data_IF_704233972729
#
_entry.id   IF_704233972729
#
_cell.length_a   1.000
_cell.length_b   1.000
_cell.length_c   1.000
_cell.angle_alpha   90.00
_cell.angle_beta   90.00
_cell.angle_gamma   90.00
#
_symmetry.space_group_name_H-M   'P 1'
#
loop_
_entity.id
_entity.type
_entity.pdbx_description
1 polymer ?
#
# COMPACT_ATOMS: atom_id res chain seq x y z
N UNK A 1 40.10 19.77 12.32
CA UNK A 1 38.49 19.05 12.80
C UNK A 1 37.70 19.24 11.45
N UNK A 2 37.63 17.69 10.47
CA UNK A 2 36.96 17.93 9.76
C UNK A 2 35.34 18.09 10.28
N UNK A 3 34.64 18.80 10.63
CA UNK A 3 33.46 18.94 11.01
C UNK A 3 32.84 17.79 9.68
N UNK A 4 32.54 16.76 10.36
CA UNK A 4 31.52 15.58 9.02
C UNK A 4 30.18 16.47 8.55
N UNK A 5 29.60 15.82 7.80
CA UNK A 5 28.65 16.61 6.86
C UNK A 5 27.51 16.81 7.90
N UNK A 6 27.27 18.26 8.30
CA UNK A 6 25.88 18.69 8.37
C UNK A 6 24.92 18.27 8.25
N UNK A 7 23.94 17.35 8.59
CA UNK A 7 22.63 17.17 8.37
C UNK A 7 21.60 17.54 8.72
N UNK A 8 20.51 17.71 8.58
CA UNK A 8 19.24 18.35 8.64
C UNK A 8 18.29 17.59 9.20
N UNK A 9 18.01 18.13 10.49
CA UNK A 9 17.41 16.69 10.91
C UNK A 9 16.13 16.34 10.68
N UNK A 10 14.83 15.36 10.55
CA UNK A 10 13.53 15.69 10.58
C UNK A 10 12.79 16.82 11.41
N UNK A 11 11.71 17.31 10.54
CA UNK A 11 11.08 18.10 11.67
C UNK A 11 11.04 17.91 13.13
N UNK A 12 11.43 18.66 14.13
CA UNK A 12 11.31 18.19 15.62
C UNK A 12 9.45 18.09 15.59
N UNK A 13 8.25 18.61 14.89
CA UNK A 13 7.64 18.61 15.58
C UNK A 13 6.65 17.04 15.05
N UNK A 14 7.83 16.44 14.15
CA UNK A 14 7.38 15.01 13.65
C UNK A 14 8.31 13.87 14.17
N UNK A 15 9.31 14.29 14.87
CA UNK A 15 9.92 13.19 14.76
C UNK A 15 9.52 12.38 16.28
N UNK A 16 8.72 13.05 17.42
CA UNK A 16 7.39 12.87 18.50
C UNK A 16 6.48 11.96 17.94
N UNK A 17 6.31 11.88 17.26
CA UNK A 17 5.28 10.74 16.26
C UNK A 17 5.70 9.46 16.56
N UNK A 18 6.55 8.67 16.52
CA UNK A 18 7.01 7.30 16.29
C UNK A 18 8.30 7.34 17.47
N UNK A 19 8.06 5.97 17.51
CA UNK A 19 8.75 6.21 18.82
C UNK A 19 10.81 6.39 18.44
N UNK A 20 11.29 7.13 19.51
CA UNK A 20 12.70 7.54 19.39
C UNK A 20 13.71 6.33 19.13
N UNK A 21 13.60 4.80 18.99
CA UNK A 21 14.21 3.95 18.79
C UNK A 21 13.75 3.80 17.28
N UNK A 22 12.67 4.39 16.71
CA UNK A 22 12.69 3.86 15.22
C UNK A 22 13.69 3.97 14.72
N UNK A 23 14.32 4.81 14.33
CA UNK A 23 15.51 5.41 13.37
C UNK A 23 16.95 6.02 14.37
N UNK A 24 17.79 5.49 13.65
CA UNK A 24 19.34 5.35 14.08
C UNK A 24 19.68 7.39 13.30
N UNK A 25 20.58 8.17 14.36
CA UNK A 25 21.12 9.35 13.98
C UNK A 25 21.47 9.18 12.29
N UNK A 26 22.40 8.20 12.56
CA UNK A 26 23.05 7.67 10.59
C UNK A 26 21.93 7.63 9.71
N UNK A 27 20.91 6.70 10.27
CA UNK A 27 20.13 6.28 9.13
C UNK A 27 18.89 7.93 8.93
N UNK A 28 18.70 8.89 9.47
CA UNK A 28 18.03 10.34 9.17
C UNK A 28 19.22 11.18 8.77
N UNK A 29 20.41 10.75 8.74
CA UNK A 29 21.64 11.61 8.08
C UNK A 29 21.51 11.55 6.98
N UNK A 30 20.99 10.21 6.19
CA UNK A 30 20.71 10.29 4.39
C UNK A 30 19.38 10.87 3.93
N UNK A 31 18.22 11.05 4.72
CA UNK A 31 17.70 12.41 4.00
C UNK A 31 17.78 13.56 4.11
N UNK A 32 18.90 13.91 5.18
CA UNK A 32 19.43 15.13 4.86
C UNK A 32 20.02 14.99 3.84
N UNK A 33 20.14 15.71 3.19
CA UNK A 33 21.02 16.36 2.17
C UNK A 33 22.42 16.93 2.82
N UNK A 34 23.96 17.17 2.44
CA UNK A 34 24.44 18.01 2.98
C UNK A 34 24.74 19.13 2.60
N UNK A 35 24.62 19.85 3.70
CA UNK A 35 24.22 21.87 3.59
C UNK A 35 24.94 22.39 2.62
N UNK A 36 25.78 21.57 1.87
CA UNK A 36 27.08 22.00 0.70
C UNK A 36 26.86 21.94 -0.85
N UNK A 37 26.06 20.90 -1.07
CA UNK A 37 25.71 20.40 -2.15
C UNK A 37 24.75 20.57 -3.33
N UNK A 38 24.95 21.34 -4.16
CA UNK A 38 24.53 22.01 -5.33
C UNK A 38 23.80 21.30 -5.85
N UNK A 39 22.81 20.32 -5.30
CA UNK A 39 21.74 19.78 -5.91
C UNK A 39 20.22 20.94 -5.82
N UNK A 40 19.79 22.00 -6.70
CA UNK A 40 18.90 22.84 -7.10
C UNK A 40 18.11 22.51 -5.68
N UNK A 41 17.61 23.20 -4.55
CA UNK A 41 16.49 23.60 -4.21
C UNK A 41 15.16 22.58 -5.21
N UNK A 42 13.99 21.75 -4.41
CA UNK A 42 13.41 21.36 -5.32
C UNK A 42 12.74 22.45 -6.02
N UNK A 43 12.93 22.46 -7.59
CA UNK A 43 12.07 23.15 -8.63
C UNK A 43 11.07 22.87 -8.35
N UNK A 44 10.05 24.01 -8.58
CA UNK A 44 8.26 23.88 -8.49
C UNK A 44 7.62 23.00 -9.68
N UNK A 45 8.87 22.91 -10.69
CA UNK A 45 8.73 21.64 -11.97
C UNK A 45 8.77 20.69 -11.13
N UNK A 46 9.84 20.09 -10.58
CA UNK A 46 9.66 19.14 -9.88
C UNK A 46 8.46 18.50 -8.90
N UNK A 47 8.45 19.39 -7.86
CA UNK A 47 7.00 18.95 -7.08
C UNK A 47 6.03 18.96 -8.07
N UNK A 48 6.15 20.09 -8.61
CA UNK A 48 4.69 19.49 -10.03
C UNK A 48 4.81 18.31 -10.53
N UNK A 49 5.61 17.70 -10.87
CA UNK A 49 5.87 16.50 -11.99
C UNK A 49 5.96 14.97 -10.87
N UNK A 50 5.95 15.45 -9.56
CA UNK A 50 6.54 14.24 -8.76
C UNK A 50 5.38 13.22 -9.24
N UNK A 51 5.25 11.89 -9.38
CA UNK A 51 4.78 11.26 -9.21
C UNK A 51 4.17 10.07 -8.21
N UNK A 52 5.09 10.38 -7.22
CA UNK A 52 4.80 9.87 -5.88
C UNK A 52 3.95 10.28 -5.19
N UNK A 53 3.52 11.24 -4.93
CA UNK A 53 2.39 12.28 -4.91
C UNK A 53 1.03 11.26 -5.11
N UNK A 54 0.98 10.98 -6.58
CA UNK A 54 -0.44 10.32 -6.84
C UNK A 54 -0.42 8.99 -6.43
N UNK A 55 0.42 7.98 -6.10
CA UNK A 55 0.76 6.89 -5.57
C UNK A 55 0.58 7.04 -4.25
N UNK A 56 1.16 7.48 -3.05
CA UNK A 56 0.62 8.14 -1.91
C UNK A 56 -0.21 8.03 -1.66
N UNK A 57 -1.06 9.04 -2.08
CA UNK A 57 -2.39 9.79 -2.61
C UNK A 57 -2.92 9.94 -3.22
N UNK A 58 -3.94 8.46 -3.99
CA UNK A 58 -4.75 8.66 -4.89
C UNK A 58 -5.74 9.92 -4.75
N UNK A 59 -6.16 10.42 -6.30
CA UNK A 59 -7.06 11.69 -6.19
C UNK A 59 -6.62 12.64 -5.12
N UNK A 60 -5.18 12.75 -4.84
CA UNK A 60 -4.90 14.73 -4.68
C UNK A 60 -4.95 15.33 -6.24
N UNK A 61 -5.19 16.86 -5.54
CA UNK A 61 -5.09 17.87 -6.11
C UNK A 61 -4.02 18.67 -5.95
N UNK A 62 -3.02 19.04 -6.73
CA UNK A 62 -2.13 20.22 -6.60
C UNK A 62 -2.48 21.21 -6.55
N UNK A 63 -2.02 22.48 -6.01
CA UNK A 63 -2.09 24.00 -5.34
C UNK A 63 -1.72 24.80 -6.12
N UNK A 64 -0.55 24.47 -6.98
CA UNK A 64 0.30 25.38 -7.99
C UNK A 64 1.00 26.13 -7.09
N UNK A 65 1.15 26.12 -5.86
CA UNK A 65 1.73 26.54 -4.39
C UNK A 65 2.95 25.92 -3.84
N UNK A 66 4.03 26.75 -3.27
CA UNK A 66 4.79 26.38 -2.71
C UNK A 66 5.19 26.59 -1.06
N UNK A 67 5.17 25.65 -0.47
CA UNK A 67 4.93 25.57 0.73
C UNK A 67 6.08 24.56 1.34
N UNK A 68 5.78 23.96 2.91
CA UNK A 68 7.25 23.32 3.94
C UNK A 68 6.71 22.37 3.55
N UNK A 69 7.98 21.10 3.70
CA UNK A 69 7.45 19.72 4.08
C UNK A 69 7.71 19.42 5.23
N UNK A 70 6.29 19.04 5.72
CA UNK A 70 6.41 18.82 6.79
C UNK A 70 7.09 17.42 7.79
N UNK A 71 8.36 16.62 6.78
CA UNK A 71 9.05 15.86 7.50
C UNK A 71 10.23 16.38 7.77
N UNK A 72 10.57 16.74 6.44
CA UNK A 72 12.04 17.49 6.58
C UNK A 72 12.44 19.07 6.21
N UNK A 73 11.05 19.99 6.27
CA UNK A 73 11.04 21.35 6.14
C UNK A 73 11.48 21.82 4.75
N UNK A 74 11.56 21.03 3.76
CA UNK A 74 12.20 21.38 2.20
C UNK A 74 11.27 22.26 1.54
N UNK A 75 11.25 23.17 0.92
CA UNK A 75 9.94 23.61 -0.04
C UNK A 75 9.51 22.12 -0.40
N UNK A 76 7.72 22.22 -0.78
CA UNK A 76 7.04 21.74 -1.05
C UNK A 76 5.99 21.71 -1.58
N UNK A 77 5.59 21.07 -3.15
CA UNK A 77 4.61 21.22 -3.49
C UNK A 77 2.92 21.38 -2.59
N UNK A 78 2.52 22.27 -2.39
CA UNK A 78 1.26 21.91 -1.87
C UNK A 78 -0.34 21.18 -2.54
N UNK A 79 -0.67 20.50 -1.80
CA UNK A 79 -1.63 19.92 -2.52
C UNK A 79 -2.85 19.28 -0.95
N UNK A 80 -4.18 19.15 -1.70
CA UNK A 80 -5.22 18.27 -0.70
C UNK A 80 -4.95 17.08 -1.50
N UNK A 81 -5.41 15.93 -0.47
CA UNK A 81 -5.63 14.57 -0.80
C UNK A 81 -7.06 14.21 -0.38
N UNK A 82 -8.14 13.53 -0.55
CA UNK A 82 -9.09 13.29 -0.24
C UNK A 82 -9.20 12.57 1.39
N UNK A 83 -8.29 11.99 1.66
CA UNK A 83 -8.51 11.66 3.14
C UNK A 83 -7.90 12.47 4.17
N UNK A 84 -7.62 13.99 3.71
CA UNK A 84 -6.98 14.85 4.60
C UNK A 84 -7.66 16.51 4.63
N UNK A 85 -8.42 16.67 5.23
CA UNK A 85 -9.42 17.87 5.22
C UNK A 85 -8.52 19.22 5.23
N UNK A 86 -7.26 19.17 5.31
CA UNK A 86 -5.86 20.35 5.58
C UNK A 86 -4.85 20.26 4.76
N UNK A 87 -4.57 21.26 4.08
CA UNK A 87 -3.76 21.08 2.79
C UNK A 87 -2.02 20.12 3.58
N UNK A 88 -1.81 19.83 2.67
CA UNK A 88 -0.71 18.84 2.87
C UNK A 88 1.15 19.49 1.66
N UNK A 89 1.89 19.46 2.41
CA UNK A 89 3.01 19.71 1.71
C UNK A 89 4.34 18.56 2.02
N UNK A 90 4.77 17.83 0.86
CA UNK A 90 5.69 16.61 1.13
C UNK A 90 6.44 17.12 -0.26
N UNK A 91 8.10 16.86 0.06
CA UNK A 91 8.53 16.97 -0.68
C UNK A 91 8.88 15.93 -2.01
N UNK A 92 8.93 15.77 -2.85
CA UNK A 92 9.66 14.68 -4.07
C UNK A 92 10.22 13.57 -2.94
N UNK A 93 11.36 13.77 -2.34
CA UNK A 93 11.93 13.06 -2.07
C UNK A 93 11.58 11.80 -0.80
N UNK A 94 10.83 12.75 0.24
CA UNK A 94 10.15 12.38 1.54
C UNK A 94 9.29 11.34 1.01
N UNK A 95 8.32 12.14 -0.06
CA UNK A 95 7.27 10.93 -0.75
C UNK A 95 8.21 9.55 -1.69
N UNK A 96 9.01 10.02 -1.90
CA UNK A 96 10.20 8.90 -2.66
C UNK A 96 10.47 7.53 -1.88
N UNK A 97 11.13 8.01 -0.54
CA UNK A 97 11.59 7.19 0.53
C UNK A 97 10.33 6.37 1.17
N UNK A 98 9.06 7.47 1.15
CA UNK A 98 8.29 6.35 1.64
C UNK A 98 7.53 5.42 1.10
N UNK A 99 7.64 5.67 -0.21
CA UNK A 99 7.31 4.33 -1.14
C UNK A 99 8.61 3.31 -1.58
N UNK A 100 9.84 3.83 -0.97
CA UNK A 100 10.68 3.31 -1.76
C UNK A 100 11.32 2.00 -0.40
N UNK A 101 10.85 3.08 0.72
CA UNK A 101 11.64 2.52 1.76
C UNK A 101 12.92 2.63 1.98
N UNK A 102 13.79 2.44 3.91
CA UNK A 102 14.92 3.09 4.02
C UNK A 102 15.73 1.71 3.78
N UNK A 103 17.17 1.61 2.53
CA UNK A 103 17.73 0.78 2.18
C UNK A 103 18.50 0.24 3.36
N UNK A 104 18.32 -1.45 3.18
CA UNK A 104 19.35 -1.57 4.30
C UNK A 104 21.20 -1.67 4.06
N UNK A 105 21.77 -0.55 4.57
CA UNK A 105 23.02 -0.04 4.23
C UNK A 105 23.97 -0.16 5.83
N UNK A 106 24.66 -1.34 5.21
CA UNK A 106 25.42 -1.69 5.80
C UNK A 106 25.21 -2.31 7.37
N UNK A 107 24.18 -1.99 7.68
CA UNK A 107 23.45 -2.57 9.57
C UNK A 107 23.06 -3.85 9.47
N UNK A 108 23.21 -4.83 10.42
CA UNK A 108 22.77 -6.01 11.15
C UNK A 108 21.15 -6.26 10.70
N UNK A 109 21.42 -7.31 9.25
CA UNK A 109 20.08 -7.31 8.71
C UNK A 109 18.77 -7.53 10.28
N UNK A 110 19.07 -7.85 11.20
CA UNK A 110 18.15 -7.73 12.96
C UNK A 110 17.86 -6.72 13.13
N UNK A 111 18.46 -5.50 12.92
CA UNK A 111 18.56 -3.73 13.41
C UNK A 111 16.97 -3.66 11.96
N UNK A 112 17.09 -3.90 10.83
CA UNK A 112 16.43 -3.20 9.93
C UNK A 112 15.06 -4.29 10.25
N UNK A 113 15.15 -5.61 10.60
CA UNK A 113 13.55 -6.50 10.90
C UNK A 113 12.99 -5.90 12.04
N UNK A 114 14.24 -5.55 13.24
CA UNK A 114 13.59 -5.41 14.00
C UNK A 114 12.89 -3.48 13.98
N UNK A 115 13.31 -2.58 13.19
CA UNK A 115 13.29 -1.45 12.79
C UNK A 115 11.57 -1.97 11.79
N UNK A 116 11.83 -2.53 10.72
CA UNK A 116 10.79 -2.97 9.89
C UNK A 116 9.40 -3.65 11.05
N UNK A 117 9.64 -4.56 11.88
CA UNK A 117 8.56 -4.83 12.55
C UNK A 117 7.68 -4.29 13.48
N UNK A 118 8.24 -3.31 14.26
CA UNK A 118 7.96 -2.13 15.04
C UNK A 118 6.76 -1.24 14.10
N UNK A 119 7.48 -0.58 12.18
CA UNK A 119 6.67 0.21 11.93
C UNK A 119 5.74 -1.10 11.09
N UNK A 120 5.39 -1.93 10.81
CA UNK A 120 4.32 -2.60 10.19
C UNK A 120 3.32 -3.42 11.38
N UNK A 121 3.73 -3.32 12.66
CA UNK A 121 2.52 -3.72 13.51
C UNK A 121 2.12 -2.16 13.91
N UNK A 122 3.03 -1.09 13.84
CA UNK A 122 1.77 0.41 13.57
C UNK A 122 1.26 0.70 12.49
N UNK A 123 1.93 0.39 11.50
CA UNK A 123 0.76 0.73 9.97
C UNK A 123 -0.44 -0.71 9.95
N UNK A 124 -0.55 -1.73 11.10
CA UNK A 124 -1.20 -2.18 11.09
C UNK A 124 -2.44 -2.04 11.92
N UNK A 125 -2.43 -1.37 12.92
CA UNK A 125 -3.30 -0.68 13.76
C UNK A 125 -3.50 0.77 13.34
N UNK A 126 -2.77 1.49 12.49
CA UNK A 126 -3.47 2.80 11.66
C UNK A 126 -3.75 2.50 10.88
N UNK A 127 -3.63 1.52 9.55
CA UNK A 127 -4.36 1.72 8.46
C UNK A 127 -5.15 0.07 8.31
N UNK A 128 -4.78 -1.21 9.19
CA UNK A 128 -5.08 -2.02 8.61
C UNK A 128 -6.03 -2.96 9.78
N UNK A 129 -6.88 -2.31 10.53
CA UNK A 129 -7.80 -2.65 11.69
C UNK A 129 -6.64 -3.49 12.98
N UNK A 130 -5.67 -3.54 12.91
CA UNK A 130 -4.26 -4.29 13.61
C UNK A 130 -4.43 -5.73 13.23
N UNK A 131 -4.61 -5.87 11.54
CA UNK A 131 -4.63 -7.10 10.73
C UNK A 131 -3.39 -7.53 9.72
N UNK A 132 -3.14 -8.35 9.18
CA UNK A 132 -1.85 -8.61 8.90
C UNK A 132 -2.55 -7.99 6.86
N UNK A 133 -1.35 -8.04 6.47
CA UNK A 133 -1.59 -6.85 4.93
C UNK A 133 -0.25 -7.59 4.49
N UNK A 134 -0.64 -7.52 3.08
CA UNK A 134 0.54 -7.72 1.96
C UNK A 134 1.43 -6.05 1.80
N UNK A 135 2.67 -6.59 1.24
CA UNK A 135 3.72 -5.62 1.41
C UNK A 135 2.85 -3.64 0.55
N UNK A 136 2.83 -4.49 -0.85
CA UNK A 136 2.08 -3.49 -1.72
C UNK A 136 0.77 -2.64 -1.41
N UNK A 137 0.25 -2.99 -0.36
CA UNK A 137 -0.94 -2.28 0.05
C UNK A 137 -0.30 -1.04 0.74
N UNK A 138 0.92 -0.73 1.32
CA UNK A 138 1.54 0.76 1.61
C UNK A 138 2.25 1.23 0.57
N UNK A 139 1.84 1.28 -0.62
CA UNK A 139 2.46 1.93 -1.64
C UNK A 139 1.55 3.46 -1.58
N UNK A 140 -0.11 3.02 -1.31
CA UNK A 140 -0.88 4.09 -0.55
C UNK A 140 -0.65 4.41 1.06
N UNK A 141 -1.29 5.36 1.39
CA UNK A 141 -2.05 5.86 2.52
C UNK A 141 -3.67 5.42 2.41
N UNK A 142 -3.67 4.61 3.59
CA UNK A 142 -5.25 4.00 3.84
C UNK A 142 -5.78 5.06 4.80
N UNK A 143 -7.15 5.25 4.83
CA UNK A 143 -7.76 5.73 5.53
C UNK A 143 -9.66 5.51 5.39
N UNK A 144 -10.09 5.22 6.68
CA UNK A 144 -11.65 5.78 6.55
C UNK A 144 -11.95 6.51 6.01
N UNK A 145 -12.83 6.91 4.94
CA UNK A 145 -13.41 7.54 4.05
C UNK A 145 -14.69 8.58 4.97
N UNK A 146 -15.21 7.88 6.08
CA UNK A 146 -15.75 8.63 6.79
C UNK A 146 -15.09 9.69 8.01
N UNK A 147 -13.71 8.96 7.91
CA UNK A 147 -12.73 9.35 9.19
C UNK A 147 -11.27 10.39 8.68
N UNK A 148 -11.99 11.52 8.27
CA UNK A 148 -10.70 12.02 7.41
C UNK A 148 -9.59 11.85 8.62
N UNK A 149 -8.15 11.13 8.20
CA UNK A 149 -6.63 11.91 8.84
C UNK A 149 -6.78 13.09 9.43
N UNK A 150 -5.72 13.63 10.44
CA UNK A 150 -5.31 14.71 10.38
C UNK A 150 -4.07 14.68 9.77
N UNK A 151 -3.26 15.70 9.37
CA UNK A 151 -2.10 15.96 9.05
C UNK A 151 -1.04 15.01 9.75
N UNK A 152 -1.23 14.90 11.08
CA UNK A 152 0.12 14.65 12.38
C UNK A 152 -0.47 12.72 12.16
N UNK A 153 -1.43 12.24 12.03
CA UNK A 153 -1.38 10.82 11.83
C UNK A 153 -0.93 10.57 10.24
N UNK A 154 -1.20 11.03 9.06
CA UNK A 154 -0.15 11.07 7.89
C UNK A 154 0.99 10.99 7.95
N UNK A 155 1.79 12.50 8.78
CA UNK A 155 3.26 12.32 9.18
C UNK A 155 3.65 11.09 9.59
N UNK A 156 3.32 10.74 10.45
CA UNK A 156 3.57 9.45 11.17
C UNK A 156 3.14 7.74 10.34
N UNK A 157 2.27 8.03 9.65
CA UNK A 157 2.72 7.20 8.79
C UNK A 157 3.41 7.03 7.56
N UNK A 158 4.01 8.14 7.11
CA UNK A 158 5.11 8.40 6.16
C UNK A 158 6.00 7.99 7.13
N UNK A 159 6.43 8.52 8.15
CA UNK A 159 7.49 7.85 8.55
C UNK A 159 7.95 6.33 8.91
N UNK A 160 6.59 5.95 9.19
CA UNK A 160 6.69 4.43 9.51
C UNK A 160 6.98 3.68 7.73
N UNK A 161 6.33 4.45 6.90
CA UNK A 161 6.89 3.56 5.32
C UNK A 161 8.16 3.95 5.23
N UNK A 162 8.96 4.50 5.87
CA UNK A 162 10.31 5.22 5.64
C UNK A 162 11.15 4.30 6.13
N UNK A 163 10.84 3.80 7.47
CA UNK A 163 11.02 3.02 8.67
C UNK A 163 11.64 1.36 7.91
N UNK A 164 10.52 0.96 6.80
CA UNK A 164 10.22 0.00 6.16
C UNK A 164 11.66 -0.75 5.62
N UNK A 165 12.22 -1.65 5.56
CA UNK A 165 13.22 -2.15 4.02
C UNK A 165 12.23 -2.90 3.03
N UNK A 166 11.99 -1.86 2.24
CA UNK A 166 11.35 -2.90 1.29
C UNK A 166 11.90 -3.73 0.26
N UNK A 167 11.51 -5.19 0.13
CA UNK A 167 11.99 -5.66 -1.07
C UNK A 167 13.32 -6.82 -0.73
N UNK A 168 13.64 -5.90 0.47
CA UNK A 168 15.10 -7.11 0.93
C UNK A 168 14.83 -7.94 1.66
N UNK A 169 13.84 -7.70 2.84
CA UNK A 169 13.11 -8.97 3.42
C UNK A 169 12.10 -9.72 2.92
N UNK A 170 12.06 -10.90 3.58
CA UNK A 170 10.44 -12.02 3.17
C UNK A 170 9.65 -11.13 3.93
N UNK A 171 8.63 -10.64 3.16
CA UNK A 171 7.38 -10.28 4.31
C UNK A 171 6.90 -10.95 5.17
N UNK A 172 6.67 -12.28 4.93
CA UNK A 172 6.24 -13.12 5.83
C UNK A 172 7.46 -13.15 7.08
N UNK A 173 8.42 -13.05 7.16
CA UNK A 173 8.99 -12.93 8.66
C UNK A 173 8.92 -11.60 9.16
N UNK A 174 8.38 -10.84 8.44
CA UNK A 174 8.23 -9.49 9.46
C UNK A 174 7.21 -9.85 9.95
N UNK A 175 6.07 -10.17 9.23
CA UNK A 175 4.88 -10.63 9.50
C UNK A 175 4.47 -11.92 11.15
N UNK A 176 5.98 -12.55 11.15
CA UNK A 176 5.77 -13.43 12.02
C UNK A 176 6.33 -12.49 13.35
N UNK A 177 7.63 -11.75 13.32
CA UNK A 177 8.27 -10.74 13.81
C UNK A 177 7.22 -9.58 14.67
N UNK A 178 5.65 -9.48 14.28
CA UNK A 178 4.65 -8.85 14.51
C UNK A 178 3.71 -9.53 15.19
N UNK A 179 3.54 -10.35 15.32
CA UNK A 179 2.61 -11.60 15.98
C UNK A 179 1.27 -11.38 14.64
N UNK A 180 1.25 -10.76 13.52
CA UNK A 180 -0.39 -10.65 12.38
C UNK A 180 0.32 -12.57 11.82
N UNK A 181 1.38 -12.95 11.72
CA UNK A 181 1.03 -14.23 10.52
C UNK A 181 0.25 -15.69 11.91
N UNK A 182 -0.33 -15.27 13.25
CA UNK A 182 -0.78 -16.43 13.75
C UNK A 182 -2.06 -16.24 13.88
N UNK A 183 -2.98 -15.33 12.88
CA UNK A 183 -4.52 -15.17 12.50
C UNK A 183 -4.80 -15.74 11.95
N UNK A 184 -3.84 -16.75 10.62
CA UNK A 184 -4.22 -17.52 9.55
C UNK A 184 -4.12 -18.73 10.21
N UNK A 185 -5.40 -19.59 10.14
CA UNK A 185 -5.40 -21.22 10.39
C UNK A 185 -4.92 -22.09 9.51
N UNK A 186 -3.95 -22.00 9.30
CA UNK A 186 -3.41 -23.05 8.72
C UNK A 186 -4.04 -24.52 8.76
N UNK A 187 -5.08 -24.97 7.29
CA UNK A 187 -5.75 -25.80 7.06
C UNK A 187 -4.48 -26.62 6.10
N UNK A 188 -4.89 -27.47 6.39
CA UNK A 188 -4.17 -28.88 5.21
C UNK A 188 -3.88 -28.40 3.46
N UNK A 189 -5.07 -27.24 2.80
CA UNK A 189 -4.41 -26.89 1.92
C UNK A 189 -4.52 -25.45 1.50
N UNK A 190 -3.92 -24.52 2.46
CA UNK A 190 -3.62 -23.17 2.57
C UNK A 190 -3.53 -22.14 3.96
N UNK A 191 -3.75 -21.31 4.27
CA UNK A 191 -4.13 -19.87 5.25
C UNK A 191 -5.08 -19.66 4.92
N UNK A 192 -6.26 -19.87 5.87
CA UNK A 192 -7.05 -19.29 5.67
C UNK A 192 -7.83 -18.12 6.58
N UNK A 193 -7.82 -16.91 6.52
CA UNK A 193 -8.10 -15.16 6.69
C UNK A 193 -9.21 -15.18 6.86
N UNK A 194 -9.70 -14.16 7.13
CA UNK A 194 -11.08 -13.47 7.64
C UNK A 194 -10.90 -12.27 7.61
N UNK A 195 -11.30 -11.80 6.64
CA UNK A 195 -11.55 -10.60 5.50
C UNK A 195 -12.22 -9.55 7.11
N UNK A 196 -12.50 -8.23 6.91
CA UNK A 196 -13.29 -7.38 7.58
C UNK A 196 -14.78 -7.87 7.92
N UNK A 197 -15.14 -7.91 6.51
CA UNK A 197 -16.82 -8.11 6.63
C UNK A 197 -17.16 -9.58 7.28
N UNK A 198 -15.89 -10.19 7.57
CA UNK A 198 -16.02 -11.61 7.59
C UNK A 198 -15.95 -13.03 6.93
N UNK A 199 -15.95 -12.53 5.20
CA UNK A 199 -15.67 -13.28 4.58
C UNK A 199 -14.15 -14.20 4.82
N UNK A 200 -14.21 -15.46 4.37
CA UNK A 200 -13.00 -16.47 4.21
C UNK A 200 -12.12 -16.55 2.81
N UNK A 201 -10.97 -15.69 3.23
CA UNK A 201 -10.19 -15.51 2.40
C UNK A 201 -8.99 -16.92 1.94
N UNK A 202 -8.75 -17.28 0.98
CA UNK A 202 -7.75 -18.36 1.02
C UNK A 202 -6.21 -17.64 1.02
N UNK A 203 -6.15 -16.28 0.66
CA UNK A 203 -4.57 -15.72 0.63
C UNK A 203 -5.04 -14.44 1.00
N UNK A 204 -3.70 -13.45 1.30
CA UNK A 204 -3.38 -12.42 1.90
C UNK A 204 -3.76 -11.42 1.34
N UNK A 205 -3.29 -11.81 -0.31
CA UNK A 205 -3.95 -10.85 -1.31
C UNK A 205 -5.25 -11.13 -1.85
N UNK A 206 -5.98 -11.74 -1.96
CA UNK A 206 -7.53 -11.81 -1.68
C UNK A 206 -7.97 -11.18 -0.50
N UNK A 207 -7.61 -11.10 1.43
CA UNK A 207 -7.82 -10.78 2.28
C UNK A 207 -7.81 -9.41 1.55
N UNK A 208 -6.44 -8.78 0.59
CA UNK A 208 -6.31 -7.47 0.79
C UNK A 208 -7.42 -6.62 -0.37
N UNK A 209 -8.14 -7.35 -1.24
CA UNK A 209 -9.12 -6.92 -1.98
C UNK A 209 -10.48 -6.60 -1.37
N UNK A 210 -10.62 -7.76 -0.46
CA UNK A 210 -11.49 -8.18 0.39
C UNK A 210 -12.08 -6.97 0.74
N UNK A 211 -11.06 -6.68 2.09
CA UNK A 211 -11.16 -5.62 3.27
C UNK A 211 -11.30 -4.20 1.87
N UNK A 212 -10.33 -3.90 1.10
CA UNK A 212 -10.49 -2.66 0.27
C UNK A 212 -12.08 -2.20 -0.09
N UNK A 213 -12.57 -3.68 -0.50
CA UNK A 213 -14.60 -3.20 -0.96
C UNK A 213 -14.95 -3.19 0.20
N UNK A 214 -14.94 -3.95 1.44
CA UNK A 214 -15.43 -3.01 2.86
C UNK A 214 -15.10 -2.10 2.74
N UNK A 215 -13.92 -1.16 3.37
CA UNK A 215 -13.69 -0.39 3.52
C UNK A 215 -14.47 0.88 2.07
N UNK A 216 -14.18 0.11 1.04
CA UNK A 216 -14.76 1.66 0.21
C UNK A 216 -16.30 1.47 -0.16
N UNK A 217 -17.21 0.77 0.69
CA UNK A 217 -18.83 0.16 0.59
C UNK A 217 -18.68 -0.31 -1.15
N UNK A 218 -17.96 -1.19 -1.77
CA UNK A 218 -18.32 -1.80 -3.22
C UNK A 218 -18.73 -2.80 -2.29
N UNK A 219 -20.38 -3.36 -2.44
CA UNK A 219 -20.60 -4.12 -2.43
C UNK A 219 -20.30 -5.30 -3.14
N UNK A 220 -20.20 -6.37 -2.49
CA UNK A 220 -19.58 -7.39 -3.49
C UNK A 220 -20.08 -9.17 -2.90
N UNK A 221 -20.14 -10.00 -3.80
CA UNK A 221 -20.55 -11.67 -3.45
C UNK A 221 -19.17 -12.36 -3.54
N UNK A 222 -18.81 -13.15 -2.60
CA UNK A 222 -17.69 -13.94 -2.54
C UNK A 222 -18.32 -15.60 -3.68
N UNK A 223 -16.99 -16.06 -4.25
CA UNK A 223 -17.11 -17.24 -5.05
C UNK A 223 -18.48 -17.24 -6.31
N UNK A 224 -18.84 -16.80 -6.73
CA UNK A 224 -20.04 -16.46 -7.14
C UNK A 224 -19.86 -17.76 -8.77
N UNK A 225 -20.90 -18.04 -9.01
CA UNK A 225 -20.79 -19.12 -10.23
C UNK A 225 -20.76 -18.29 -11.80
N UNK A 226 -19.43 -18.82 -12.39
CA UNK A 226 -19.45 -18.95 -13.74
C UNK A 226 -21.10 -19.21 -14.41
N UNK A 227 -21.66 -18.80 -15.57
CA UNK A 227 -22.48 -19.20 -16.61
C UNK A 227 -22.38 -20.72 -16.98
N UNK A 228 -23.39 -21.43 -17.14
CA UNK A 228 -23.01 -22.88 -17.79
C UNK A 228 -22.54 -22.61 -19.47
N UNK A 229 -21.24 -23.22 -19.70
CA UNK A 229 -20.43 -23.32 -20.78
C UNK A 229 -20.41 -24.79 -21.17
N UNK A 230 -20.97 -25.15 -22.42
CA UNK A 230 -20.61 -26.70 -23.15
C UNK A 230 -18.90 -27.09 -22.98
N UNK A 231 -18.56 -25.98 -23.25
CA UNK A 231 -16.57 -26.54 -23.32
C UNK A 231 -16.22 -26.09 -22.18
N UNK A 232 -16.33 -25.07 -21.77
CA UNK A 232 -15.41 -24.31 -20.37
C UNK A 232 -16.13 -24.57 -18.81
N UNK A 233 -17.54 -24.59 -18.95
CA UNK A 233 -17.78 -24.67 -17.93
C UNK A 233 -19.23 -25.77 -17.83
N UNK A 234 -19.04 -26.72 -18.02
CA UNK A 234 -20.27 -27.79 -18.31
C UNK A 234 -21.32 -27.95 -17.05
N UNK A 235 -20.15 -28.11 -16.12
CA UNK A 235 -20.98 -28.31 -14.43
C UNK A 235 -21.37 -26.97 -13.80
N UNK A 236 -21.11 -26.03 -14.44
CA UNK A 236 -21.56 -24.80 -13.47
C UNK A 236 -20.48 -24.55 -12.23
N UNK A 237 -19.34 -25.62 -11.78
CA UNK A 237 -18.30 -25.49 -10.71
C UNK A 237 -17.93 -24.12 -10.85
N UNK A 238 -17.09 -23.90 -11.87
CA UNK A 238 -16.29 -22.64 -11.50
C UNK A 238 -17.02 -21.53 -11.84
N UNK A 239 -15.87 -20.99 -10.51
CA UNK A 239 -16.13 -19.35 -9.64
C UNK A 239 -15.08 -18.64 -10.11
N UNK A 240 -15.89 -17.55 -9.84
CA UNK A 240 -14.84 -16.26 -9.85
C UNK A 240 -14.54 -15.77 -8.13
N UNK A 241 -13.43 -15.04 -7.82
CA UNK A 241 -13.41 -14.69 -6.66
C UNK A 241 -14.58 -13.29 -5.58
N UNK A 242 -14.92 -12.55 -6.74
CA UNK A 242 -15.72 -11.69 -6.61
C UNK A 242 -17.20 -11.39 -7.54
N UNK A 243 -18.37 -11.31 -7.35
CA UNK A 243 -18.60 -10.33 -8.02
C UNK A 243 -19.44 -9.09 -7.84
N UNK A 244 -19.18 -8.19 -8.01
CA UNK A 244 -19.65 -6.57 -7.71
C UNK A 244 -21.33 -6.42 -7.65
N UNK A 245 -21.78 -5.52 -7.21
CA UNK A 245 -22.96 -5.50 -7.82
C UNK A 245 -23.90 -5.14 -8.83
N UNK A 246 -23.01 -4.49 -9.57
CA UNK A 246 -23.23 -4.22 -11.20
C UNK A 246 -23.29 -5.44 -12.04
N UNK A 247 -22.90 -6.87 -11.46
CA UNK A 247 -22.71 -7.92 -12.17
C UNK A 247 -21.15 -7.84 -12.98
N UNK A 248 -20.39 -7.13 -12.57
CA UNK A 248 -19.04 -7.26 -12.69
C UNK A 248 -18.00 -8.10 -11.82
N UNK A 249 -17.70 -9.43 -12.70
CA UNK A 249 -16.32 -9.85 -12.24
C UNK A 249 -15.13 -10.06 -11.89
N UNK A 250 -14.68 -10.63 -10.51
CA UNK A 250 -13.21 -9.99 -10.35
C UNK A 250 -12.56 -11.14 -9.89
N UNK A 251 -11.37 -11.21 -10.40
CA UNK A 251 -10.06 -12.04 -10.17
C UNK A 251 -8.96 -11.90 -9.80
N UNK A 252 -8.40 -12.90 -8.79
CA UNK A 252 -7.10 -12.24 -8.46
C UNK A 252 -5.90 -13.79 -8.48
N UNK A 253 -5.51 -13.37 -9.93
CA UNK A 253 -4.71 -14.19 -10.56
C UNK A 253 -3.61 -14.66 -9.74
N UNK A 254 -3.30 -15.81 -9.04
CA UNK A 254 -2.13 -16.44 -8.52
C UNK A 254 -1.46 -17.01 -9.52
N UNK A 255 0.03 -17.22 -9.63
CA UNK A 255 0.98 -17.27 -10.25
C UNK A 255 0.95 -17.22 -11.68
N UNK A 256 0.53 -15.96 -12.55
CA UNK A 256 -0.14 -16.43 -13.88
C UNK A 256 1.07 -17.04 -15.04
N UNK A 257 2.37 -16.66 -14.37
CA UNK A 257 4.08 -17.63 -14.89
C UNK A 257 3.90 -18.70 -14.93
N UNK A 258 2.95 -19.70 -14.03
CA UNK A 258 3.29 -21.02 -14.02
C UNK A 258 1.64 -21.08 -15.62
N UNK A 259 2.26 -22.18 -16.41
CA UNK A 259 1.70 -22.40 -17.44
C UNK A 259 -0.01 -23.04 -17.19
N UNK A 260 0.00 -23.69 -16.17
CA UNK A 260 -1.24 -24.69 -15.55
C UNK A 260 -2.40 -23.55 -15.15
N UNK A 261 -1.60 -22.31 -14.44
CA UNK A 261 -2.41 -21.10 -13.66
C UNK A 261 -2.52 -20.45 -15.27
N UNK A 262 -1.79 -19.99 -15.90
CA UNK A 262 -2.00 -19.43 -17.36
C UNK A 262 -2.57 -19.71 -18.05
N UNK A 263 -3.37 -21.49 -18.49
CA UNK A 263 -4.56 -21.54 -19.45
C UNK A 263 -5.64 -21.72 -18.50
N UNK A 264 -5.80 -21.67 -16.70
CA UNK A 264 -6.91 -21.61 -16.08
C UNK A 264 -7.63 -20.41 -16.00
N UNK A 265 -6.48 -18.87 -16.66
CA UNK A 265 -6.90 -17.65 -16.59
C UNK A 265 -7.35 -17.31 -18.05
N UNK A 266 -6.89 -17.95 -18.66
CA UNK A 266 -7.36 -17.79 -20.27
C UNK A 266 -8.58 -18.40 -20.50
N UNK A 267 -9.27 -19.53 -19.90
CA UNK A 267 -10.43 -20.12 -19.86
C UNK A 267 -11.56 -19.15 -19.11
N UNK A 268 -11.13 -18.64 -18.04
CA UNK A 268 -11.89 -17.81 -17.19
C UNK A 268 -12.51 -16.59 -18.00
N UNK A 269 -11.35 -15.95 -18.88
CA UNK A 269 -11.12 -14.61 -19.75
C UNK A 269 -12.03 -15.23 -20.62
N UNK A 270 -11.99 -16.32 -21.81
CA UNK A 270 -12.72 -16.56 -22.84
C UNK A 270 -14.37 -16.83 -22.45
N UNK A 271 -14.24 -17.89 -21.36
CA UNK A 271 -15.78 -17.60 -20.16
C UNK A 271 -16.37 -16.75 -19.90
N UNK A 272 -15.83 -15.29 -19.77
CA UNK A 272 -16.56 -14.41 -19.45
C UNK A 272 -16.90 -13.52 -21.38
N UNK A 273 -15.94 -13.73 -21.66
CA UNK A 273 -15.62 -12.78 -23.10
C UNK A 273 -16.94 -13.76 -23.97
N UNK A 274 -17.25 -14.90 -23.85
CA UNK A 274 -18.26 -15.69 -24.43
C UNK A 274 -20.06 -15.63 -24.30
N UNK A 275 -19.50 -15.14 -22.71
CA UNK A 275 -20.74 -14.87 -22.03
C UNK A 275 -21.30 -13.43 -21.64
N UNK A 276 -20.62 -12.43 -22.46
CA UNK A 276 -20.37 -10.99 -22.30
C UNK A 276 -20.75 -10.17 -20.71
N UNK A 277 -20.04 -11.01 -20.01
CA UNK A 277 -19.54 -10.87 -18.47
C UNK A 277 -18.67 -9.59 -18.47
N UNK A 278 -18.70 -8.76 -17.90
CA UNK A 278 -17.15 -7.77 -17.43
C UNK A 278 -16.60 -8.63 -16.52
N UNK A 279 -15.06 -8.56 -16.70
CA UNK A 279 -14.18 -9.02 -16.06
C UNK A 279 -13.16 -8.26 -15.21
N UNK A 280 -12.68 -8.10 -14.24
CA UNK A 280 -11.64 -7.84 -13.93
C UNK A 280 -10.56 -8.61 -13.16
N UNK A 281 -9.79 -8.65 -14.40
CA UNK A 281 -8.20 -9.77 -13.53
C UNK A 281 -7.61 -8.55 -12.74
N UNK A 282 -7.11 -8.93 -11.68
CA UNK A 282 -5.92 -8.53 -10.82
C UNK A 282 -4.80 -9.75 -11.05
N UNK A 283 -3.73 -8.60 -10.21
CA UNK A 283 -2.43 -9.36 -10.24
C UNK A 283 -2.17 -8.76 -8.79
N UNK A 284 -0.76 -9.57 -8.34
CA UNK A 284 -0.02 -9.40 -7.18
C UNK A 284 0.63 -7.60 -7.42
N UNK A 285 0.29 -7.20 -8.41
CA UNK A 285 0.69 -5.66 -9.06
C UNK A 285 0.05 -5.15 -8.54
N UNK A 286 -1.36 -5.03 -8.80
CA UNK A 286 -2.54 -4.57 -8.86
C UNK A 286 -3.09 -4.29 -7.53
N UNK A 287 -2.69 -4.41 -6.38
CA UNK A 287 -3.19 -4.84 -4.79
C UNK A 287 -3.12 -3.38 -4.56
N UNK A 288 -1.57 -2.39 -4.73
CA UNK A 288 -0.97 -1.20 -4.44
C UNK A 288 -2.04 0.17 -5.68
N UNK A 289 -3.00 -0.53 -6.42
CA UNK A 289 -3.56 0.33 -7.21
C UNK A 289 -5.12 0.21 -7.06
N UNK A 290 -5.42 -0.58 -6.22
CA UNK A 290 -7.06 -0.89 -6.19
C UNK A 290 -7.53 0.44 -6.32
N UNK A 291 -7.79 1.42 -5.68
CA UNK A 291 -8.71 2.76 -5.74
C UNK A 291 -8.37 3.35 -7.19
N UNK A 292 -7.37 3.30 -7.47
CA UNK A 292 -7.38 3.52 -9.40
C UNK A 292 -8.23 2.42 -10.08
N UNK A 293 -8.13 1.34 -10.09
CA UNK A 293 -8.70 0.20 -10.54
C UNK A 293 -10.35 0.40 -10.60
N UNK A 294 -10.43 0.58 -9.43
CA UNK A 294 -11.87 0.87 -9.09
C UNK A 294 -12.96 1.77 -8.30
N UNK A 295 -12.08 3.33 -9.02
CA UNK A 295 -12.14 4.53 -8.74
C UNK A 295 -13.83 4.62 -8.90
N UNK A 296 -14.19 3.78 -10.06
CA UNK A 296 -15.77 3.93 -10.40
C UNK A 296 -16.83 3.58 -9.59
N UNK A 297 -16.51 2.62 -8.53
CA UNK A 297 -17.28 2.01 -7.86
C UNK A 297 -16.86 2.86 -6.27
N UNK A 298 -16.10 3.13 -6.08
CA UNK A 298 -15.87 3.90 -4.80
C UNK A 298 -16.30 5.32 -4.40
N UNK A 299 -17.03 6.16 -5.15
CA UNK A 299 -17.61 7.14 -5.57
C UNK A 299 -18.80 7.32 -4.68
N UNK A 300 -19.40 6.27 -4.40
CA UNK A 300 -20.57 6.16 -4.19
C UNK A 300 -21.10 5.64 -2.49
#
# INVERSE_FOLDING_TARGET
MITGPTFRPLNPAVAGLVPDTLFEASELARFAQPVHKPGAEPTALLERLTTHRGTLFPGHTYLDTIGTCRICERPAGEFHAPLCGQTLAYCHRCLAVAIEGLPNMGGTLTRAIARATLAVRALADDEFGGAAFVESQLSTVHADPQHPLSPADIDRRLLLRIAITRRQLPWTHILIGTGLADDGVRVSRGTVLKATDGHLCLSLQEKAVDDFFDRHRIGHTREPRYPFDPELNPNTRRRADWLLEDGTFVEMWGMPKDPVYAEKMSEKIELARRHGLQLIGLTAADIGRLSEIFSQWAMN
#
